data_IF_244762246730
#
_entry.id   IF_244762246730
#
_cell.length_a   1.000
_cell.length_b   1.000
_cell.length_c   1.000
_cell.angle_alpha   90.00
_cell.angle_beta   90.00
_cell.angle_gamma   90.00
#
_symmetry.space_group_name_H-M   'P 1'
#
loop_
_entity.id
_entity.type
_entity.pdbx_description
1 polymer ?
#
# COMPACT_ATOMS: atom_id res chain seq x y z
N UNK A 1 3.69 -1.78 -13.23
CA UNK A 1 2.99 -2.60 -12.26
C UNK A 1 4.36 -3.13 -11.52
N UNK A 2 3.79 -2.76 -9.93
CA UNK A 2 4.73 -3.04 -8.82
C UNK A 2 4.63 -4.50 -8.05
N UNK A 3 6.23 -4.94 -8.11
CA UNK A 3 6.00 -6.71 -8.39
C UNK A 3 6.61 -6.81 -6.97
N UNK A 4 6.56 -8.03 -6.52
CA UNK A 4 6.80 -8.61 -5.42
C UNK A 4 8.55 -8.44 -5.38
N UNK A 5 9.48 -7.98 -6.24
CA UNK A 5 10.87 -7.95 -6.75
C UNK A 5 10.95 -6.52 -5.82
N UNK A 6 10.26 -5.29 -6.73
CA UNK A 6 10.02 -4.23 -6.22
C UNK A 6 9.77 -3.73 -4.61
N UNK A 7 8.99 -4.97 -4.03
CA UNK A 7 8.57 -4.58 -2.75
C UNK A 7 8.98 -5.59 -1.65
N UNK A 8 10.28 -6.32 -2.01
CA UNK A 8 11.27 -6.96 -1.73
C UNK A 8 12.34 -5.75 -1.32
N UNK A 9 13.15 -4.79 -2.42
CA UNK A 9 14.01 -4.21 -2.35
C UNK A 9 13.57 -2.75 -1.60
N UNK A 10 12.34 -2.54 -1.48
CA UNK A 10 11.86 -1.04 -0.89
C UNK A 10 12.21 -0.86 0.69
N UNK A 11 12.24 0.01 1.09
CA UNK A 11 12.36 0.81 2.27
C UNK A 11 11.29 0.43 2.93
N UNK A 12 11.54 -0.26 4.31
CA UNK A 12 10.11 -0.08 5.26
C UNK A 12 9.00 0.84 5.18
N UNK A 13 9.51 1.57 5.78
CA UNK A 13 8.60 3.12 5.39
C UNK A 13 7.79 3.04 3.73
N UNK A 14 8.44 2.78 3.16
CA UNK A 14 7.67 2.83 1.86
C UNK A 14 6.33 1.60 2.04
N UNK A 15 6.65 0.56 2.39
CA UNK A 15 5.64 -0.60 2.19
C UNK A 15 3.89 0.31 3.28
N UNK A 16 3.69 1.44 3.85
CA UNK A 16 3.11 1.69 4.40
C UNK A 16 2.20 2.86 3.05
N UNK A 17 3.22 3.45 2.53
CA UNK A 17 2.58 4.35 1.53
C UNK A 17 2.23 3.18 0.25
N UNK A 18 2.75 2.09 0.08
CA UNK A 18 2.33 1.12 -0.93
C UNK A 18 0.80 0.47 -0.30
N UNK A 19 0.97 -0.09 0.53
CA UNK A 19 -0.45 -0.66 1.35
C UNK A 19 -1.37 0.04 0.65
N UNK A 20 -1.78 1.70 1.28
CA UNK A 20 -2.38 2.56 1.21
C UNK A 20 -2.67 3.04 -0.02
N UNK A 21 -1.56 3.22 -1.46
CA UNK A 21 -1.77 3.50 -2.47
C UNK A 21 -2.21 2.14 -3.52
N UNK A 22 -2.19 0.99 -2.94
CA UNK A 22 -2.94 0.00 -3.38
C UNK A 22 -4.38 -0.76 -3.16
N UNK A 23 -4.74 -0.18 -1.70
CA UNK A 23 -6.04 -0.34 -1.48
C UNK A 23 -6.44 0.64 -1.96
N UNK A 24 -6.18 1.93 -2.00
CA UNK A 24 -7.17 3.57 -2.56
C UNK A 24 -7.34 2.83 -4.13
N UNK A 25 -6.24 2.46 -4.99
CA UNK A 25 -6.60 2.14 -6.52
C UNK A 25 -7.42 1.11 -6.58
N UNK A 26 -7.49 0.11 -5.92
CA UNK A 26 -8.22 -1.14 -6.25
C UNK A 26 -9.89 -0.57 -5.37
N UNK A 27 -10.12 0.35 -4.77
CA UNK A 27 -11.30 0.68 -4.23
C UNK A 27 -12.06 1.62 -4.19
N UNK A 28 -11.58 2.51 -5.10
CA UNK A 28 -11.91 4.00 -5.10
C UNK A 28 -11.67 4.12 -6.43
N UNK A 29 -10.77 3.79 -7.10
CA UNK A 29 -10.37 3.88 -8.36
C UNK A 29 -10.90 2.73 -9.57
N UNK A 30 -11.33 1.62 -9.13
CA UNK A 30 -11.43 0.36 -9.90
C UNK A 30 -9.97 0.39 -10.40
N UNK A 31 -9.03 -0.15 -10.04
CA UNK A 31 -7.78 -0.33 -11.01
C UNK A 31 -6.39 -0.74 -9.94
N UNK A 32 -5.78 -1.33 -11.13
CA UNK A 32 -4.97 -2.20 -9.96
C UNK A 32 -3.20 -1.69 -10.08
N UNK A 33 -2.79 -1.26 -8.82
CA UNK A 33 -1.09 -1.09 -9.05
C UNK A 33 -0.25 -1.84 -9.07
N UNK A 34 -0.57 -3.26 -8.79
CA UNK A 34 -0.03 -4.86 -8.27
C UNK A 34 -1.21 -5.89 -8.60
N UNK A 35 -0.59 -6.63 -8.61
CA UNK A 35 -1.58 -7.78 -8.88
C UNK A 35 -2.36 -8.02 -7.28
N UNK A 36 -2.68 -9.13 -6.92
CA UNK A 36 -3.71 -9.65 -5.62
C UNK A 36 -2.05 -10.00 -4.99
N UNK A 37 -1.11 -11.39 -6.14
CA UNK A 37 -0.11 -11.74 -5.24
C UNK A 37 0.54 -10.73 -4.45
N UNK A 38 1.31 -10.14 -5.53
CA UNK A 38 2.03 -8.56 -4.89
C UNK A 38 1.29 -7.82 -3.70
N UNK A 39 0.19 -7.42 -3.66
CA UNK A 39 0.09 -6.91 -2.74
C UNK A 39 -0.43 -7.81 -1.24
N UNK A 40 -0.57 -9.24 -1.00
CA UNK A 40 -0.46 -10.39 -0.21
C UNK A 40 0.82 -10.54 0.22
N UNK A 41 1.69 -9.97 -0.70
CA UNK A 41 3.14 -10.30 0.02
C UNK A 41 3.52 -9.19 0.56
N UNK A 42 2.81 -7.70 -0.05
CA UNK A 42 3.84 -6.68 0.82
C UNK A 42 2.87 -6.38 2.23
N UNK A 43 2.02 -6.94 2.30
CA UNK A 43 0.53 -6.81 3.27
C UNK A 43 1.53 -7.66 4.86
N UNK A 44 2.00 -8.75 4.20
CA UNK A 44 3.58 -9.70 4.87
C UNK A 44 4.20 -9.12 5.37
N UNK A 45 5.05 -8.60 4.67
CA UNK A 45 5.92 -7.81 4.75
C UNK A 45 6.02 -6.84 5.67
N UNK A 46 5.14 -5.91 5.34
CA UNK A 46 4.27 -4.22 6.29
C UNK A 46 4.14 -5.01 7.77
N UNK A 47 3.41 -6.25 7.62
CA UNK A 47 3.57 -6.71 9.02
C UNK A 47 4.88 -7.60 9.97
N UNK A 48 5.84 -7.87 9.23
CA UNK A 48 6.63 -8.15 9.70
C UNK A 48 8.04 -7.06 10.32
N UNK A 49 7.47 -5.86 9.17
CA UNK A 49 8.81 -4.57 9.68
C UNK A 49 7.40 -3.83 10.75
N UNK A 50 6.74 -4.10 10.98
CA UNK A 50 5.60 -2.78 11.44
C UNK A 50 6.47 -2.44 13.02
N UNK A 51 7.18 -2.92 13.77
CA UNK A 51 7.87 -2.09 14.66
C UNK A 51 8.80 -1.54 14.35
N UNK A 52 9.20 -1.67 13.44
CA UNK A 52 10.34 -0.61 12.43
C UNK A 52 10.42 0.46 12.11
N UNK A 53 8.82 0.42 11.16
CA UNK A 53 8.69 1.74 10.40
C UNK A 53 7.93 3.12 11.34
N UNK A 54 8.23 4.11 10.63
CA UNK A 54 8.35 5.43 11.28
C UNK A 54 7.73 6.37 10.08
N UNK A 55 6.75 5.93 9.71
CA UNK A 55 5.88 6.90 8.54
C UNK A 55 4.79 7.31 8.90
N UNK A 56 4.41 8.66 8.52
CA UNK A 56 3.20 9.59 9.35
C UNK A 56 2.12 8.82 9.32
N UNK A 57 1.69 8.36 7.77
CA UNK A 57 0.70 7.69 7.63
C UNK A 57 -0.12 6.18 8.54
N UNK A 58 1.40 5.71 8.73
CA UNK A 58 1.26 4.61 9.57
C UNK A 58 0.11 4.34 10.51
N UNK A 59 -0.29 5.49 11.31
CA UNK A 59 -1.24 5.67 12.28
C UNK A 59 -2.88 5.83 12.12
N UNK A 60 -2.63 5.77 10.24
CA UNK A 60 -4.01 5.62 9.61
C UNK A 60 -4.47 3.81 9.08
N UNK A 61 -3.35 2.99 9.66
CA UNK A 61 -3.38 1.70 9.30
C UNK A 61 -3.57 0.75 10.98
N UNK A 62 -4.56 0.10 10.58
CA UNK A 62 -5.09 -0.87 12.01
C UNK A 62 -4.53 -2.24 11.79
N UNK A 63 -4.51 -2.94 12.78
CA UNK A 63 -4.11 -4.21 13.16
C UNK A 63 -4.93 -5.05 12.36
N UNK A 64 -6.41 -4.83 12.42
CA UNK A 64 -7.32 -5.61 11.81
C UNK A 64 -7.66 -5.01 10.12
N UNK A 65 -6.48 -3.95 9.58
CA UNK A 65 -6.43 -3.72 8.25
C UNK A 65 -5.30 -4.85 7.57
N UNK A 66 -4.08 -4.90 8.50
CA UNK A 66 -3.13 -5.88 8.44
C UNK A 66 -3.28 -7.29 8.32
N UNK A 67 -4.43 -7.59 9.11
CA UNK A 67 -5.23 -9.20 9.39
C UNK A 67 -6.01 -9.42 8.71
N UNK A 68 -6.58 -8.80 7.92
CA UNK A 68 -7.74 -8.83 6.41
C UNK A 68 -6.86 -8.75 5.28
N UNK A 69 -5.62 -7.98 4.91
CA UNK A 69 -5.02 -7.50 3.85
C UNK A 69 -6.39 -6.33 3.50
N UNK A 70 -6.83 -5.71 3.73
CA UNK A 70 -7.75 -5.07 3.24
C UNK A 70 -7.41 -3.31 3.90
N UNK A 71 -7.49 -2.23 2.98
CA UNK A 71 -7.24 -1.05 3.83
C UNK A 71 -8.98 -0.21 3.17
N UNK A 72 -9.92 -1.22 2.81
CA UNK A 72 -10.93 -0.23 2.32
C UNK A 72 -11.64 0.77 3.37
N UNK A 73 -11.35 0.45 4.53
CA UNK A 73 -12.47 1.73 5.80
C UNK A 73 -11.30 2.95 5.58
N UNK A 74 -10.33 2.79 5.01
CA UNK A 74 -8.88 4.18 5.54
C UNK A 74 -9.44 5.16 4.34
N UNK A 75 -9.75 6.57 5.66
CA UNK A 75 -9.60 7.68 4.69
C UNK A 75 -8.25 8.09 4.29
N UNK A 76 -7.90 7.68 2.90
CA UNK A 76 -6.79 7.98 2.42
C UNK A 76 -6.73 9.42 2.52
N UNK A 77 -5.51 9.92 2.69
CA UNK A 77 -4.82 11.31 2.84
C UNK A 77 -4.36 11.46 0.94
N UNK A 78 -4.75 13.37 0.95
CA UNK A 78 -4.67 13.79 -0.49
C UNK A 78 -3.34 13.44 -1.26
N UNK A 79 -2.21 13.50 -0.42
CA UNK A 79 -0.53 12.59 -0.76
C UNK A 79 -0.91 11.43 -1.55
N UNK A 80 -1.42 10.00 -0.60
CA UNK A 80 -1.74 9.19 -1.11
C UNK A 80 -2.68 9.09 -2.46
N UNK A 81 -3.28 9.70 -2.68
CA UNK A 81 -4.47 9.96 -3.53
C UNK A 81 -3.67 10.53 -4.79
N UNK A 82 -2.84 11.42 -4.55
CA UNK A 82 -2.41 12.49 -5.92
C UNK A 82 -0.81 11.21 -6.07
N UNK A 83 -0.45 10.32 -5.57
CA UNK A 83 1.05 9.67 -6.10
C UNK A 83 0.20 8.44 -6.28
N UNK A 84 -0.83 8.13 -6.41
CA UNK A 84 -1.89 6.75 -6.95
C UNK A 84 -1.92 7.09 -8.30
N UNK A 85 -2.57 8.59 -8.05
CA UNK A 85 -2.39 9.02 -9.79
C UNK A 85 -1.34 8.95 -10.80
N UNK A 86 -0.56 9.74 -10.03
CA UNK A 86 0.80 9.81 -10.96
C UNK A 86 1.11 8.69 -11.32
N UNK A 87 1.27 7.43 -10.35
CA UNK A 87 2.20 6.43 -10.62
C UNK A 87 1.18 5.50 -11.76
N UNK A 88 -0.28 5.53 -11.36
CA UNK A 88 -0.92 5.18 -12.88
C UNK A 88 -0.64 5.64 -13.98
N UNK A 89 -0.66 6.73 -14.10
CA UNK A 89 -0.18 7.69 -15.52
C UNK A 89 0.96 7.02 -15.86
N UNK A 90 1.95 6.92 -15.28
CA UNK A 90 3.00 6.58 -15.34
C UNK A 90 3.16 4.84 -15.82
N UNK A 91 2.50 4.30 -15.82
CA UNK A 91 2.85 2.69 -16.05
C UNK A 91 1.52 2.47 -17.46
N UNK A 92 0.95 3.63 -17.93
CA UNK A 92 0.26 3.62 -18.55
C UNK A 92 1.14 3.12 -20.22
#
# INVERSE_FOLDING_TARGET
>A
MKTTEDILNMHPDALVSWFMIGSYAYYDLNKNVMSDYDFDFLVKRLKEEWDNINHPHKELITPTNLDSGSGYDIEFPSMVKGATVAYLNHIK
#
